data_IF_000958376899
#
_entry.id   IF_000958376899
#
_cell.length_a   1.000
_cell.length_b   1.000
_cell.length_c   1.000
_cell.angle_alpha   90.00
_cell.angle_beta   90.00
_cell.angle_gamma   90.00
#
_symmetry.space_group_name_H-M   'P 1'
#
loop_
_entity.id
_entity.type
_entity.pdbx_description
1 polymer ?
#
# COMPACT_ATOMS: atom_id res chain seq x y z
N UNK A 1 22.24 5.34 -13.46
CA UNK A 1 22.82 5.59 -12.35
C UNK A 1 23.37 6.75 -12.31
N UNK A 2 24.13 7.03 -13.40
CA UNK A 2 24.86 8.84 -13.65
C UNK A 2 24.07 9.88 -13.85
N UNK A 3 22.72 9.69 -14.13
CA UNK A 3 21.66 10.88 -13.70
C UNK A 3 21.37 11.07 -12.60
N UNK A 4 20.90 9.72 -11.46
CA UNK A 4 21.02 9.34 -10.43
C UNK A 4 21.62 9.89 -9.80
N UNK A 5 22.86 10.20 -9.88
CA UNK A 5 24.05 10.55 -9.19
C UNK A 5 24.61 12.19 -9.31
N UNK A 6 23.96 12.53 -10.66
CA UNK A 6 24.22 13.92 -10.96
C UNK A 6 23.09 14.74 -10.40
N UNK A 7 21.67 14.30 -10.44
CA UNK A 7 21.01 14.70 -9.37
C UNK A 7 21.10 14.61 -7.93
N UNK A 8 21.26 13.81 -7.24
CA UNK A 8 22.02 13.85 -5.72
C UNK A 8 22.56 15.25 -5.59
N UNK A 9 24.02 14.98 -6.57
CA UNK A 9 24.78 16.14 -6.46
C UNK A 9 24.43 17.17 -6.43
N UNK A 10 23.99 17.80 -7.57
CA UNK A 10 23.35 18.59 -7.61
C UNK A 10 22.19 19.29 -6.58
N UNK A 11 21.50 18.38 -5.83
CA UNK A 11 20.88 18.08 -4.98
C UNK A 11 21.66 18.79 -3.79
N UNK A 12 22.99 18.17 -3.02
CA UNK A 12 24.11 18.11 -2.23
C UNK A 12 24.35 20.05 -2.41
N UNK A 13 24.49 20.21 -3.90
CA UNK A 13 25.63 21.37 -4.26
C UNK A 13 24.46 22.16 -3.64
N UNK A 14 22.99 22.50 -3.87
CA UNK A 14 22.15 22.91 -3.92
C UNK A 14 21.67 23.50 -2.34
N UNK A 15 21.62 22.31 -1.55
CA UNK A 15 21.30 22.64 -0.13
C UNK A 15 22.31 23.39 0.78
N UNK A 16 23.87 23.71 0.18
CA UNK A 16 24.55 24.46 0.79
C UNK A 16 24.99 25.58 0.58
N UNK A 17 23.95 26.32 -0.73
CA UNK A 17 23.95 27.47 -0.48
C UNK A 17 22.52 28.28 -0.27
N UNK A 18 23.10 29.43 0.28
CA UNK A 18 22.08 30.16 1.65
C UNK A 18 20.87 31.21 0.57
N UNK A 19 20.49 30.71 -0.53
CA UNK A 19 19.30 31.08 -1.08
C UNK A 19 17.95 30.48 -0.99
N UNK A 20 16.67 30.96 -0.55
CA UNK A 20 15.78 30.45 -0.03
C UNK A 20 15.26 28.75 -0.55
N UNK A 21 15.45 28.07 0.56
CA UNK A 21 15.62 26.87 0.49
C UNK A 21 14.30 25.71 -0.04
N UNK A 22 13.02 26.05 0.07
CA UNK A 22 11.93 25.18 -0.08
C UNK A 22 11.40 25.26 -1.30
N UNK A 23 11.73 25.66 -2.24
CA UNK A 23 11.28 25.77 -3.45
C UNK A 23 12.22 24.80 -4.13
N UNK A 24 13.53 25.02 -3.93
CA UNK A 24 15.02 23.87 -4.59
C UNK A 24 15.01 23.14 -4.05
N UNK A 25 14.63 22.75 -2.82
CA UNK A 25 14.42 21.48 -2.26
C UNK A 25 13.51 20.26 -2.92
N UNK A 26 11.89 21.14 -3.46
CA UNK A 26 10.93 20.58 -3.57
C UNK A 26 11.34 20.33 -5.43
N UNK A 27 11.95 21.23 -5.74
CA UNK A 27 12.16 20.59 -7.59
C UNK A 27 13.01 19.72 -7.73
N UNK A 28 14.40 19.89 -7.01
CA UNK A 28 15.15 18.19 -6.67
C UNK A 28 14.66 17.09 -6.49
N UNK A 29 13.81 16.88 -5.08
CA UNK A 29 13.04 16.07 -5.16
C UNK A 29 12.33 15.65 -6.24
N UNK A 30 11.34 16.61 -7.20
CA UNK A 30 10.78 15.86 -8.49
C UNK A 30 11.62 15.56 -9.31
N UNK A 31 12.40 16.36 -9.64
CA UNK A 31 13.56 15.87 -10.31
C UNK A 31 14.36 14.34 -10.09
N UNK A 32 15.04 14.22 -8.67
CA UNK A 32 15.01 12.91 -8.27
C UNK A 32 14.40 11.91 -8.66
N UNK A 33 13.09 11.85 -8.45
CA UNK A 33 11.82 11.26 -8.38
C UNK A 33 11.81 10.79 -9.49
N UNK A 34 11.61 11.96 -10.35
CA UNK A 34 11.29 11.83 -12.16
C UNK A 34 12.41 10.82 -12.80
N UNK A 35 13.75 11.16 -12.57
CA UNK A 35 15.11 10.46 -13.26
C UNK A 35 15.21 8.79 -12.55
N UNK A 36 14.63 8.63 -11.40
CA UNK A 36 14.78 7.82 -10.80
C UNK A 36 13.78 6.63 -11.49
N UNK A 37 12.08 7.62 -11.80
CA UNK A 37 11.00 6.54 -12.47
C UNK A 37 11.84 5.92 -14.05
N UNK A 38 12.53 7.00 -14.58
CA UNK A 38 12.40 6.76 -16.21
C UNK A 38 13.48 5.58 -15.98
N UNK A 39 14.77 5.39 -15.46
CA UNK A 39 15.71 4.61 -15.46
C UNK A 39 14.80 3.04 -14.54
N UNK A 40 14.36 3.57 -13.88
CA UNK A 40 13.39 2.02 -13.53
C UNK A 40 12.70 1.48 -14.74
N UNK A 41 11.85 2.44 -15.74
CA UNK A 41 11.23 2.10 -16.76
C UNK A 41 11.83 1.48 -17.72
N UNK A 42 13.09 2.18 -18.28
CA UNK A 42 13.86 2.05 -18.92
C UNK A 42 14.57 0.48 -18.50
N UNK A 43 14.99 0.45 -17.80
CA UNK A 43 14.99 -1.27 -17.21
C UNK A 43 14.12 -2.21 -17.12
N UNK A 44 12.84 -1.76 -16.89
CA UNK A 44 11.63 -2.66 -17.01
C UNK A 44 11.50 -2.99 -18.29
N UNK A 45 11.51 -1.73 -19.29
CA UNK A 45 11.43 -2.44 -20.31
C UNK A 45 12.27 -3.06 -21.22
N UNK A 46 13.82 -3.26 -21.13
CA UNK A 46 14.69 -3.60 -21.41
C UNK A 46 14.96 -5.07 -21.16
N UNK A 47 14.00 -5.81 -19.60
CA UNK A 47 14.23 -6.55 -19.06
C UNK A 47 12.59 -7.25 -19.87
N UNK A 48 11.74 -6.40 -20.00
CA UNK A 48 10.19 -7.71 -20.12
C UNK A 48 10.54 -7.96 -21.49
N UNK A 49 11.19 -7.77 -22.66
CA UNK A 49 11.20 -8.97 -23.52
C UNK A 49 12.24 -9.93 -23.65
N UNK A 50 13.64 -9.89 -22.92
CA UNK A 50 14.49 -11.55 -22.66
C UNK A 50 13.25 -12.51 -21.48
N UNK A 51 12.41 -11.30 -20.98
CA UNK A 51 11.47 -11.91 -19.56
C UNK A 51 10.47 -12.85 -20.41
N UNK A 52 10.03 -12.12 -21.38
CA UNK A 52 8.69 -12.77 -22.16
C UNK A 52 8.92 -13.98 -23.06
N UNK A 53 10.31 -14.30 -24.33
CA UNK A 53 11.12 -15.05 -24.65
C UNK A 53 11.55 -16.00 -24.23
N UNK A 54 11.39 -16.06 -22.36
CA UNK A 54 12.26 -17.34 -21.71
C UNK A 54 11.17 -18.44 -21.78
N UNK A 55 11.79 -19.97 -22.17
CA UNK A 55 10.83 -20.93 -21.88
C UNK A 55 10.42 -21.10 -20.90
N UNK A 56 10.62 -20.13 -19.77
CA UNK A 56 10.30 -20.61 -18.35
C UNK A 56 8.66 -20.35 -18.16
N UNK A 57 8.16 -19.15 -19.01
CA UNK A 57 6.84 -18.77 -19.16
C UNK A 57 5.71 -19.43 -19.57
N UNK A 58 6.03 -20.18 -20.28
CA UNK A 58 5.39 -21.14 -21.23
C UNK A 58 4.75 -20.72 -22.34
N UNK A 59 4.89 -18.96 -22.75
CA UNK A 59 4.02 -18.13 -23.41
C UNK A 59 2.52 -17.81 -22.62
N UNK A 60 2.73 -18.06 -20.92
CA UNK A 60 1.79 -17.38 -20.21
C UNK A 60 2.32 -16.17 -19.33
N UNK A 61 2.06 -14.88 -20.12
CA UNK A 61 3.18 -13.49 -19.13
C UNK A 61 2.10 -13.57 -18.08
N UNK A 62 1.44 -14.37 -17.27
CA UNK A 62 0.77 -14.15 -16.25
C UNK A 62 0.77 -15.58 -15.42
N UNK A 63 1.62 -15.58 -14.36
CA UNK A 63 1.57 -17.18 -14.19
C UNK A 63 0.39 -17.02 -12.43
N UNK A 64 -0.01 -18.35 -12.44
CA UNK A 64 -1.11 -18.56 -11.89
C UNK A 64 -0.52 -18.98 -10.44
N UNK A 65 0.01 -20.08 -10.81
CA UNK A 65 0.77 -20.68 -9.11
C UNK A 65 2.08 -20.22 -8.81
N UNK A 66 2.48 -20.36 -7.57
CA UNK A 66 3.70 -19.85 -6.65
C UNK A 66 4.73 -18.70 -6.58
N UNK A 67 5.42 -18.77 -5.86
CA UNK A 67 6.45 -16.73 -5.59
C UNK A 67 6.92 -16.63 -6.96
N UNK A 68 7.80 -17.02 -7.90
CA UNK A 68 8.59 -17.49 -8.78
C UNK A 68 8.51 -18.88 -9.56
N UNK A 69 9.28 -18.49 -10.82
CA UNK A 69 9.35 -19.95 -11.39
C UNK A 69 10.65 -20.45 -11.56
N UNK A 70 10.43 -21.83 -10.70
CA UNK A 70 11.85 -22.61 -10.33
C UNK A 70 12.62 -22.77 -11.93
N UNK A 71 12.21 -22.85 -12.68
CA UNK A 71 13.44 -23.08 -14.12
C UNK A 71 13.90 -21.91 -14.28
N UNK A 72 13.45 -20.67 -13.72
CA UNK A 72 14.07 -19.31 -14.29
C UNK A 72 15.69 -19.38 -13.24
N UNK A 73 16.83 -20.03 -13.80
CA UNK A 73 17.95 -19.89 -12.94
C UNK A 73 18.97 -19.01 -13.06
N UNK A 74 18.00 -18.22 -13.51
CA UNK A 74 19.03 -16.61 -13.86
C UNK A 74 19.25 -15.70 -12.62
N UNK A 75 20.43 -15.35 -12.18
CA UNK A 75 21.01 -14.57 -11.37
C UNK A 75 21.25 -13.01 -11.36
N UNK A 76 19.84 -12.77 -12.99
CA UNK A 76 19.91 -11.65 -12.72
C UNK A 76 18.57 -10.93 -11.71
N UNK A 77 19.62 -10.08 -11.02
CA UNK A 77 18.10 -9.23 -10.30
C UNK A 77 17.08 -8.76 -10.54
N UNK A 78 17.33 -8.10 -11.94
CA UNK A 78 15.60 -7.55 -12.48
C UNK A 78 14.93 -8.83 -13.15
N UNK A 79 15.38 -9.79 -13.58
CA UNK A 79 14.48 -10.83 -14.16
C UNK A 79 13.88 -11.43 -13.34
N UNK A 80 14.57 -11.96 -12.20
CA UNK A 80 13.95 -13.09 -10.90
C UNK A 80 12.63 -11.33 -9.97
N UNK A 81 13.33 -10.35 -10.23
CA UNK A 81 12.55 -9.60 -9.72
C UNK A 81 11.17 -9.40 -10.86
N UNK A 82 11.07 -9.14 -11.94
CA UNK A 82 9.99 -9.47 -12.98
C UNK A 82 9.14 -10.44 -13.07
N UNK A 83 9.58 -11.77 -12.76
CA UNK A 83 9.35 -12.72 -12.36
C UNK A 83 8.45 -12.68 -11.04
N UNK A 84 8.77 -12.93 -10.08
CA UNK A 84 7.89 -12.55 -8.65
C UNK A 84 6.82 -11.27 -9.04
N UNK A 85 6.81 -10.43 -9.17
CA UNK A 85 5.58 -9.12 -9.49
C UNK A 85 4.88 -10.04 -10.75
N UNK A 86 5.45 -10.78 -11.80
CA UNK A 86 4.16 -11.33 -12.37
C UNK A 86 3.61 -12.23 -11.56
N UNK A 87 4.13 -12.93 -10.92
CA UNK A 87 3.35 -13.62 -10.18
C UNK A 87 2.24 -12.77 -8.79
N UNK A 88 2.55 -11.88 -8.64
CA UNK A 88 1.85 -10.99 -7.60
C UNK A 88 0.65 -10.64 -8.02
N UNK A 89 0.28 -10.28 -9.37
CA UNK A 89 -0.87 -9.90 -10.32
C UNK A 89 -1.71 -10.31 -10.14
N UNK A 90 -2.34 -11.62 -10.15
CA UNK A 90 -3.32 -12.39 -9.53
C UNK A 90 -3.69 -12.28 -8.37
N UNK A 91 -2.63 -12.71 -7.34
CA UNK A 91 -3.13 -12.96 -5.69
C UNK A 91 -3.49 -11.57 -5.30
N UNK A 92 -2.50 -10.27 -5.46
CA UNK A 92 -2.99 -9.28 -6.00
C UNK A 92 -4.19 -8.34 -6.39
N UNK A 93 -4.80 -8.70 -7.61
CA UNK A 93 -6.17 -8.56 -8.14
C UNK A 93 -7.35 -8.91 -7.41
N UNK A 94 -7.25 -10.33 -6.89
CA UNK A 94 -7.88 -11.04 -6.12
C UNK A 94 -8.33 -10.28 -4.72
N UNK A 95 -7.05 -9.88 -3.95
CA UNK A 95 -7.47 -9.68 -2.70
C UNK A 95 -8.05 -7.93 -2.69
N UNK A 96 -7.90 -7.14 -3.67
CA UNK A 96 -8.31 -5.92 -4.30
C UNK A 96 -9.61 -6.02 -4.35
N UNK A 97 -10.09 -6.71 -5.38
CA UNK A 97 -11.54 -7.08 -5.51
C UNK A 97 -11.96 -7.28 -4.44
N UNK A 98 -12.10 -8.02 -3.75
CA UNK A 98 -12.37 -8.68 -2.59
C UNK A 98 -13.11 -7.66 -1.42
N UNK A 99 -11.51 -7.18 -1.07
CA UNK A 99 -11.79 -5.78 -0.47
C UNK A 99 -12.40 -4.68 -0.47
N UNK A 100 -12.22 -4.20 -2.42
CA UNK A 100 -12.90 -3.29 -2.82
C UNK A 100 -14.27 -3.07 -2.61
N UNK A 101 -14.49 -4.38 -2.65
CA UNK A 101 -16.49 -4.86 -2.69
C UNK A 101 -16.92 -4.25 -0.88
N UNK A 102 -15.91 -4.69 -0.07
CA UNK A 102 -15.89 -4.45 1.46
C UNK A 102 -15.98 -3.17 1.45
N UNK A 103 -15.03 -2.40 1.16
CA UNK A 103 -14.81 -0.94 1.10
C UNK A 103 -15.90 0.04 0.64
N UNK A 104 -16.39 -0.42 -0.80
CA UNK A 104 -17.37 0.63 -1.46
C UNK A 104 -19.01 0.30 -0.11
N UNK A 105 -19.37 -0.35 0.05
CA UNK A 105 -20.73 -1.07 1.55
C UNK A 105 -20.26 -0.40 2.37
N UNK A 106 -18.92 -0.32 2.71
CA UNK A 106 -18.76 0.23 4.30
C UNK A 106 -18.73 2.24 4.03
N UNK A 107 -17.99 2.42 3.11
CA UNK A 107 -18.36 3.88 2.79
C UNK A 107 -19.85 4.29 2.29
N UNK A 108 -20.49 3.16 1.43
CA UNK A 108 -21.88 4.03 1.43
C UNK A 108 -22.56 4.16 3.03
N UNK A 109 -22.14 2.90 3.59
CA UNK A 109 -22.95 3.52 4.78
C UNK A 109 -22.42 4.02 5.72
N UNK A 110 -21.45 4.57 5.99
CA UNK A 110 -21.09 5.89 6.75
C UNK A 110 -21.35 7.01 5.93
N UNK A 111 -21.03 7.15 4.90
CA UNK A 111 -21.21 8.16 4.05
C UNK A 111 -23.36 9.00 4.36
N UNK A 112 -23.88 7.56 4.35
CA UNK A 112 -25.16 7.82 4.47
C UNK A 112 -25.52 8.40 5.88
N UNK A 113 -25.09 7.82 6.79
CA UNK A 113 -24.75 8.48 8.34
C UNK A 113 -24.60 9.51 8.37
N UNK A 114 -23.24 10.25 7.81
CA UNK A 114 -22.85 11.76 8.03
C UNK A 114 -24.03 12.68 7.06
N UNK A 115 -24.57 12.00 6.25
CA UNK A 115 -25.53 13.05 5.28
C UNK A 115 -26.73 12.97 6.18
N UNK A 116 -27.42 12.55 7.25
CA UNK A 116 -28.27 12.53 8.00
C UNK A 116 -27.73 13.40 9.54
N UNK A 117 -26.62 13.84 9.47
CA UNK A 117 -26.19 15.06 10.59
C UNK A 117 -26.54 16.29 10.49
N UNK A 118 -26.70 16.58 11.64
CA UNK A 118 -27.75 18.26 11.47
C UNK A 118 -26.84 19.50 11.20
N UNK A 119 -25.00 19.08 11.25
CA UNK A 119 -24.41 20.23 10.37
C UNK A 119 -24.20 20.23 9.26
N UNK A 120 -24.86 19.17 8.36
CA UNK A 120 -25.03 18.87 6.82
C UNK A 120 -26.29 19.38 6.46
N UNK A 121 -27.50 19.65 7.09
CA UNK A 121 -28.63 19.95 7.14
C UNK A 121 -28.49 21.55 7.45
N UNK A 122 -27.22 22.19 8.41
CA UNK A 122 -27.40 23.22 8.31
C UNK A 122 -26.31 23.83 7.37
N UNK A 123 -25.54 23.39 6.71
CA UNK A 123 -24.59 23.79 5.54
C UNK A 123 -25.40 23.65 4.18
N UNK A 124 -26.60 22.44 4.11
CA UNK A 124 -27.63 22.90 3.08
C UNK A 124 -28.62 24.00 3.25
N UNK A 125 -29.00 24.38 4.66
CA UNK A 125 -29.72 25.21 4.96
C UNK A 125 -29.19 26.93 4.55
N UNK A 126 -27.95 26.68 4.49
CA UNK A 126 -27.21 27.98 4.24
C UNK A 126 -26.80 28.04 2.61
N UNK A 127 -27.27 27.54 1.91
CA UNK A 127 -27.82 27.74 0.70
C UNK A 127 -26.11 27.11 -0.56
N UNK A 128 -25.60 25.98 0.37
CA UNK A 128 -24.01 25.10 -0.74
C UNK A 128 -24.81 24.34 -1.36
N UNK A 129 -23.87 24.55 -2.67
CA UNK A 129 -24.53 23.40 -3.54
C UNK A 129 -24.35 21.88 -3.37
N UNK A 130 -24.84 21.06 -3.65
CA UNK A 130 -24.73 19.74 -3.04
C UNK A 130 -23.77 18.88 -3.31
N UNK A 131 -22.72 19.76 -3.98
CA UNK A 131 -21.69 18.85 -4.70
C UNK A 131 -19.92 19.18 -3.66
N UNK A 132 -20.86 20.63 -2.91
CA UNK A 132 -19.92 21.40 -2.27
C UNK A 132 -20.24 20.76 -0.40
N UNK A 133 -21.63 20.43 -0.32
CA UNK A 133 -21.79 19.60 1.07
C UNK A 133 -21.37 18.12 0.73
N UNK A 134 -21.52 17.20 0.28
CA UNK A 134 -21.12 16.09 -0.21
C UNK A 134 -19.41 16.08 -0.52
N UNK A 135 -18.29 16.79 -0.71
CA UNK A 135 -17.49 16.73 -1.01
C UNK A 135 -16.34 17.17 0.09
N UNK A 136 -16.93 17.99 0.68
CA UNK A 136 -16.33 19.14 1.56
C UNK A 136 -16.27 18.88 3.14
N UNK A 137 -17.90 18.69 3.39
CA UNK A 137 -18.84 18.71 4.34
C UNK A 137 -18.64 16.57 5.02
N UNK A 138 -19.07 15.88 4.17
CA UNK A 138 -19.68 14.92 4.28
C UNK A 138 -18.56 13.65 3.99
N UNK A 139 -17.91 13.66 3.10
CA UNK A 139 -16.53 13.05 2.55
C UNK A 139 -15.62 13.04 3.44
N UNK A 140 -15.13 14.11 3.69
CA UNK A 140 -14.10 14.70 4.87
C UNK A 140 -14.29 13.81 5.89
N UNK A 141 -15.80 13.31 6.62
CA UNK A 141 -15.77 12.99 7.75
C UNK A 141 -16.11 11.40 7.71
N UNK A 142 -16.40 11.02 6.38
CA UNK A 142 -16.62 9.90 6.36
C UNK A 142 -15.40 8.80 6.36
N UNK A 143 -14.10 9.85 5.74
CA UNK A 143 -12.40 9.45 5.61
C UNK A 143 -12.21 8.86 7.29
N UNK A 144 -12.43 9.52 8.27
CA UNK A 144 -12.14 9.03 9.04
C UNK A 144 -12.26 7.67 9.69
N UNK A 145 -13.20 6.97 9.91
CA UNK A 145 -13.84 5.86 10.23
C UNK A 145 -13.14 4.66 8.51
N UNK A 146 -13.26 5.54 7.75
CA UNK A 146 -12.55 4.43 6.06
C UNK A 146 -10.97 4.50 6.70
N UNK A 147 -10.14 5.26 7.25
CA UNK A 147 -8.54 5.59 7.40
C UNK A 147 -8.74 4.20 8.67
N UNK A 148 -9.40 4.17 9.76
CA UNK A 148 -9.02 3.18 10.57
C UNK A 148 -9.41 1.29 9.89
N UNK A 149 -10.31 1.31 9.51
CA UNK A 149 -10.47 -0.11 8.44
C UNK A 149 -9.24 -0.38 7.54
N UNK A 150 -8.89 0.97 6.53
CA UNK A 150 -7.79 0.53 5.96
C UNK A 150 -6.80 -0.14 6.67
N UNK A 151 -6.29 0.88 7.76
CA UNK A 151 -5.07 0.51 8.67
C UNK A 151 -5.20 -1.05 9.55
N UNK A 152 -6.61 -1.22 9.76
CA UNK A 152 -6.69 -2.00 10.14
C UNK A 152 -6.70 -4.02 9.54
N UNK A 153 -7.18 -3.44 8.31
CA UNK A 153 -7.02 -4.36 7.05
C UNK A 153 -5.34 -4.41 6.54
N UNK A 154 -4.71 -3.39 6.24
CA UNK A 154 -3.41 -3.39 6.33
C UNK A 154 -2.34 -4.35 7.44
N UNK A 155 -2.90 -4.38 8.78
CA UNK A 155 -2.50 -5.12 9.42
C UNK A 155 -3.02 -6.87 9.34
N UNK A 156 -4.13 -6.90 9.13
CA UNK A 156 -4.61 -8.35 8.69
C UNK A 156 -4.41 -9.10 7.39
N UNK A 157 -3.84 -7.99 6.45
CA UNK A 157 -2.60 -8.73 5.02
C UNK A 157 -1.29 -9.26 5.68
N UNK A 158 -0.99 -8.42 6.19
CA UNK A 158 0.55 -9.01 7.35
C UNK A 158 0.28 -10.07 7.75
N UNK A 159 -0.85 -10.50 8.52
CA UNK A 159 -0.95 -11.37 9.35
C UNK A 159 -1.01 -12.56 8.25
N UNK A 160 -1.36 -12.80 7.28
CA UNK A 160 -1.52 -13.34 6.24
C UNK A 160 -3.11 -13.75 5.91
N UNK A 161 -2.42 -13.84 4.59
CA UNK A 161 -4.13 -14.02 3.52
C UNK A 161 -4.27 -15.50 3.19
N UNK A 162 -4.04 -15.88 4.32
CA UNK A 162 -4.23 -18.39 4.36
C UNK A 162 -4.73 -18.23 2.80
N UNK A 163 -6.05 -18.06 2.47
CA UNK A 163 -7.17 -18.83 1.61
C UNK A 163 -6.42 -18.04 0.20
N UNK A 164 -6.06 -16.98 -0.10
CA UNK A 164 -5.27 -16.27 -1.05
C UNK A 164 -3.60 -17.31 -1.28
N UNK A 165 -3.05 -17.57 -0.28
CA UNK A 165 -1.65 -17.82 0.37
C UNK A 165 -1.80 -19.28 -0.57
N UNK A 166 -2.66 -20.31 0.12
CA UNK A 166 -2.64 -21.75 -0.13
C UNK A 166 -3.52 -21.88 -1.57
N UNK A 167 -4.28 -21.04 -2.31
CA UNK A 167 -4.56 -21.28 -4.16
C UNK A 167 -3.79 -21.00 -4.92
N UNK A 168 -2.70 -19.68 -4.23
CA UNK A 168 -1.93 -19.01 -5.47
C UNK A 168 -0.63 -19.81 -4.93
N UNK A 169 -0.23 -20.81 -4.15
CA UNK A 169 0.57 -21.46 -3.78
C UNK A 169 1.88 -20.75 -3.29
N UNK A 170 1.41 -19.17 -3.12
CA UNK A 170 2.40 -18.25 -2.07
C UNK A 170 3.27 -18.76 -0.47
N UNK A 171 4.21 -18.49 -0.24
CA UNK A 171 4.17 -19.11 0.85
C UNK A 171 4.30 -17.90 1.98
N UNK A 172 3.61 -17.70 2.84
CA UNK A 172 3.06 -16.44 3.41
C UNK A 172 3.02 -16.58 4.98
N UNK A 173 2.63 -15.99 5.71
CA UNK A 173 2.38 -16.31 7.28
C UNK A 173 1.27 -16.89 7.33
N UNK A 174 0.03 -17.19 6.68
CA UNK A 174 -0.53 -17.98 6.67
C UNK A 174 -0.64 -18.96 6.60
N UNK A 175 0.15 -19.49 5.38
CA UNK A 175 0.65 -21.13 4.80
C UNK A 175 1.69 -21.39 5.95
N UNK A 176 2.29 -20.89 6.58
CA UNK A 176 3.34 -21.22 7.80
C UNK A 176 2.84 -21.50 8.83
N UNK A 177 1.75 -20.80 9.61
CA UNK A 177 0.95 -20.85 10.29
C UNK A 177 -0.07 -22.74 10.23
N UNK A 178 -0.14 -23.03 9.01
CA UNK A 178 -1.12 -24.23 8.99
C UNK A 178 0.00 -25.23 8.73
N UNK A 179 1.37 -24.87 8.36
CA UNK A 179 2.32 -25.90 8.56
C UNK A 179 2.70 -26.19 10.40
N UNK A 180 2.62 -25.32 11.06
CA UNK A 180 2.38 -25.48 12.57
C UNK A 180 1.33 -26.23 13.29
N UNK A 181 0.32 -25.92 12.45
CA UNK A 181 -0.89 -26.51 13.09
C UNK A 181 -0.82 -27.73 13.06
N UNK A 182 -1.00 -28.18 11.47
CA UNK A 182 -0.30 -29.87 11.08
C UNK A 182 0.73 -30.37 11.23
N UNK A 183 1.87 -30.19 11.53
CA UNK A 183 3.12 -30.16 12.39
C UNK A 183 2.79 -30.24 13.82
N UNK A 184 1.78 -29.74 14.58
CA UNK A 184 1.84 -29.74 15.60
C UNK A 184 2.77 -29.03 16.75
N UNK A 185 3.67 -27.78 15.64
CA UNK A 185 4.61 -27.37 16.12
C UNK A 185 4.14 -25.81 16.61
N UNK A 186 3.93 -25.93 18.70
CA UNK A 186 3.63 -24.80 18.97
C UNK A 186 4.71 -23.98 19.02
N UNK A 187 5.73 -23.80 18.82
CA UNK A 187 6.81 -23.33 18.97
C UNK A 187 7.01 -21.95 17.82
N UNK A 188 6.03 -22.75 16.44
CA UNK A 188 6.46 -22.21 15.67
C UNK A 188 4.63 -20.96 15.02
N UNK A 189 3.86 -21.94 15.78
CA UNK A 189 2.79 -21.05 15.66
C UNK A 189 2.69 -19.64 16.78
N UNK A 190 3.64 -20.19 17.80
CA UNK A 190 3.62 -19.16 19.00
C UNK A 190 4.46 -17.84 18.03
N UNK A 191 5.38 -17.98 17.42
CA UNK A 191 6.07 -17.49 16.96
C UNK A 191 5.23 -16.61 15.89
N UNK A 192 4.56 -17.18 14.65
CA UNK A 192 3.45 -16.53 13.81
C UNK A 192 2.56 -15.69 14.80
N UNK A 193 1.90 -15.97 15.75
CA UNK A 193 1.11 -15.48 16.24
C UNK A 193 1.78 -13.93 17.19
N UNK A 194 2.89 -14.15 17.72
CA UNK A 194 3.91 -13.20 18.05
C UNK A 194 3.88 -11.80 17.26
N UNK A 195 4.45 -12.58 15.81
CA UNK A 195 4.74 -11.19 14.54
C UNK A 195 3.31 -10.99 14.31
N UNK A 196 2.33 -11.62 14.28
CA UNK A 196 1.23 -11.40 13.75
C UNK A 196 0.70 -10.01 14.70
N UNK A 197 0.26 -10.34 16.28
CA UNK A 197 0.00 -9.51 17.19
C UNK A 197 0.53 -8.29 17.35
N UNK A 198 1.95 -8.52 17.20
CA UNK A 198 3.17 -7.41 17.37
C UNK A 198 2.34 -6.03 15.79
N UNK A 199 2.27 -6.83 15.02
CA UNK A 199 1.83 -5.92 13.66
C UNK A 199 0.62 -5.52 13.73
N UNK A 200 -0.46 -6.11 14.33
CA UNK A 200 -2.06 -5.49 14.68
C UNK A 200 -1.73 -4.55 15.52
N UNK A 201 -0.58 -4.31 16.86
CA UNK A 201 -0.64 -3.54 17.67
C UNK A 201 0.56 -2.17 16.89
N UNK A 202 1.39 -2.28 16.19
CA UNK A 202 1.75 -1.64 15.35
C UNK A 202 0.91 -0.80 14.12
N UNK A 203 0.19 -1.25 13.57
CA UNK A 203 -0.97 -0.81 12.72
C UNK A 203 -2.04 -0.20 13.63
N UNK A 204 -2.51 -0.64 14.90
CA UNK A 204 -3.29 0.19 15.58
C UNK A 204 -2.88 1.84 16.00
N UNK A 205 -1.26 1.57 16.51
CA UNK A 205 -0.58 2.90 16.59
C UNK A 205 -0.35 4.00 15.40
N UNK A 206 0.03 3.28 14.44
CA UNK A 206 -0.15 4.02 13.29
C UNK A 206 -1.94 4.63 12.88
N UNK A 207 -2.76 3.85 12.96
CA UNK A 207 -4.24 4.78 13.08
C UNK A 207 -4.26 5.48 14.05
N UNK A 208 -4.05 5.47 15.11
CA UNK A 208 -4.09 6.81 16.23
C UNK A 208 -3.22 7.80 15.60
N UNK A 209 -2.01 7.73 14.97
CA UNK A 209 -1.13 8.97 14.39
C UNK A 209 -2.07 9.27 13.39
N UNK A 210 -2.51 8.40 12.13
CA UNK A 210 -3.52 8.88 11.47
C UNK A 210 -4.64 9.83 11.50
N UNK A 211 -5.58 9.80 12.74
CA UNK A 211 -6.50 10.26 13.50
C UNK A 211 -6.12 11.28 14.01
N UNK A 212 -5.00 11.93 14.35
CA UNK A 212 -4.46 12.91 15.18
C UNK A 212 -3.70 13.74 13.91
N UNK A 213 -3.33 13.49 13.07
CA UNK A 213 -3.44 13.77 11.54
C UNK A 213 -4.66 14.62 11.07
N UNK A 214 -5.32 13.38 10.66
CA UNK A 214 -6.61 13.85 9.61
C UNK A 214 -7.77 14.61 10.73
N UNK A 215 -8.20 14.88 12.50
CA UNK A 215 -8.67 15.21 13.64
C UNK A 215 -8.23 16.53 13.88
N UNK A 216 -8.06 17.76 13.51
CA UNK A 216 -7.06 18.89 14.06
C UNK A 216 -7.73 19.56 15.60
N UNK A 217 -9.10 18.18 16.04
CA UNK A 217 -9.71 19.14 17.32
C UNK A 217 -8.93 17.72 18.66
N UNK A 218 -8.30 16.88 18.01
CA UNK A 218 -7.92 16.41 19.03
C UNK A 218 -6.85 17.05 19.24
N UNK A 219 -5.85 18.05 18.52
CA UNK A 219 -4.75 18.60 19.14
C UNK A 219 -4.85 19.79 20.24
N UNK A 220 -6.33 20.27 20.57
CA UNK A 220 -6.62 21.33 21.22
C UNK A 220 -6.79 21.02 22.91
N UNK A 221 -6.53 19.72 23.12
CA UNK A 221 -6.94 19.13 24.40
C UNK A 221 -5.55 18.99 25.22
N UNK A 222 -4.52 19.33 24.53
CA UNK A 222 -3.19 19.18 25.48
C UNK A 222 -2.48 20.09 26.26
N UNK A 223 -3.53 21.75 26.05
CA UNK A 223 -3.09 22.75 26.88
C UNK A 223 -4.00 23.43 27.52
N UNK A 224 -4.11 22.45 29.34
CA UNK A 224 -4.58 23.18 29.77
C UNK A 224 -3.52 22.28 31.35
#
# INVERSE_FOLDING_TARGET
MICVLITTAVFVGLAFSKIDRAPIVRTAIITSVLSASLVLLDKFMQTWKPYMETDAINYRPVPTVGQRNDILETKDFWISSLDVLTHLILPTLALTLIGFAGYIRFARGTLLEVLNQDYIRTARAKGLSERTVIMRHAFRNTMIPMATILVADFAGVIGGAFITESVFAWSGMGTLALQGIRGQDLNLLMGVFFITATMAVLANFVADLLYSALDPRIRVGSGA
#
